data_IF_288239893290
#
_entry.id   IF_288239893290
#
_cell.length_a   1.000
_cell.length_b   1.000
_cell.length_c   1.000
_cell.angle_alpha   90.00
_cell.angle_beta   90.00
_cell.angle_gamma   90.00
#
_symmetry.space_group_name_H-M   'P 1'
#
loop_
_entity.id
_entity.type
_entity.pdbx_description
1 polymer ?
#
# COMPACT_ATOMS: atom_id res chain seq x y z
N UNK A 1 -13.70 -31.43 -9.73
CA UNK A 1 -13.80 -29.73 -11.22
C UNK A 1 -13.70 -28.44 -10.14
N UNK A 2 -12.67 -27.88 -10.41
CA UNK A 2 -12.56 -26.26 -9.02
C UNK A 2 -13.46 -25.76 -9.29
N UNK A 3 -13.79 -25.28 -8.07
CA UNK A 3 -15.56 -24.73 -8.32
C UNK A 3 -15.05 -23.01 -8.49
N UNK A 4 -16.27 -22.35 -8.78
CA UNK A 4 -15.91 -20.78 -9.65
C UNK A 4 -14.99 -20.51 -7.99
N UNK A 5 -15.43 -20.09 -6.76
CA UNK A 5 -14.41 -19.35 -5.64
C UNK A 5 -13.24 -19.66 -5.77
N UNK A 6 -12.54 -20.71 -6.32
CA UNK A 6 -11.09 -21.40 -6.25
C UNK A 6 -10.36 -20.09 -7.71
N UNK A 7 -11.30 -20.33 -8.81
CA UNK A 7 -10.77 -19.25 -9.99
C UNK A 7 -10.69 -18.22 -9.71
N UNK A 8 -11.73 -17.71 -9.02
CA UNK A 8 -11.69 -16.03 -8.22
C UNK A 8 -10.26 -15.46 -7.65
N UNK A 9 -9.88 -16.78 -6.64
CA UNK A 9 -8.98 -16.33 -5.87
C UNK A 9 -7.64 -16.33 -6.38
N UNK A 10 -7.61 -17.70 -7.79
CA UNK A 10 -6.35 -17.34 -8.57
C UNK A 10 -6.42 -16.25 -9.42
N UNK A 11 -7.47 -15.55 -10.28
CA UNK A 11 -7.13 -15.05 -10.78
C UNK A 11 -6.95 -13.04 -9.80
N UNK A 12 -7.52 -13.21 -8.97
CA UNK A 12 -7.80 -11.94 -7.73
C UNK A 12 -5.95 -12.56 -7.53
N UNK A 13 -5.79 -13.24 -7.13
CA UNK A 13 -4.14 -13.15 -6.61
C UNK A 13 -2.90 -13.17 -7.94
N UNK A 14 -3.25 -13.56 -8.84
CA UNK A 14 -2.18 -12.59 -10.09
C UNK A 14 -2.41 -11.99 -10.31
N UNK A 15 -3.83 -11.09 -10.56
CA UNK A 15 -3.66 -9.94 -10.69
C UNK A 15 -2.45 -8.86 -9.76
N UNK A 16 -3.56 -9.08 -8.58
CA UNK A 16 -3.12 -8.48 -7.11
C UNK A 16 -1.07 -8.72 -7.63
N UNK A 17 -0.61 -9.83 -7.54
CA UNK A 17 0.85 -10.28 -7.89
C UNK A 17 1.65 -8.71 -8.93
N UNK A 18 0.78 -9.19 -10.10
CA UNK A 18 1.09 -8.05 -10.86
C UNK A 18 1.52 -6.99 -11.17
N UNK A 19 0.53 -6.18 -10.28
CA UNK A 19 0.36 -4.91 -9.94
C UNK A 19 1.52 -4.80 -8.92
N UNK A 20 2.01 -5.52 -7.64
CA UNK A 20 2.42 -5.13 -6.68
C UNK A 20 3.57 -5.42 -6.95
N UNK A 21 3.67 -5.90 -7.73
CA UNK A 21 5.67 -6.59 -8.84
C UNK A 21 5.73 -5.23 -8.93
N UNK A 22 5.29 -4.44 -10.21
CA UNK A 22 5.51 -3.24 -10.54
C UNK A 22 5.14 -2.32 -9.82
N UNK A 23 4.87 -2.16 -8.42
CA UNK A 23 4.89 -1.12 -7.59
C UNK A 23 6.11 -1.23 -6.95
N UNK A 24 6.41 -2.58 -6.67
CA UNK A 24 7.81 -2.75 -5.61
C UNK A 24 8.94 -2.55 -6.60
N UNK A 25 8.70 -3.07 -8.53
CA UNK A 25 10.06 -2.61 -9.19
C UNK A 25 10.20 -0.89 -8.87
N UNK A 26 9.08 -0.32 -8.93
CA UNK A 26 9.04 0.90 -9.29
C UNK A 26 9.44 1.89 -8.39
N UNK A 27 8.80 1.81 -6.95
CA UNK A 27 8.89 2.14 -5.67
C UNK A 27 9.98 2.01 -5.11
N UNK A 28 10.25 0.71 -4.54
CA UNK A 28 11.89 -0.19 -3.77
C UNK A 28 12.88 0.50 -4.41
N UNK A 29 12.58 0.50 -6.13
CA UNK A 29 14.08 0.70 -7.12
C UNK A 29 14.57 2.14 -7.03
N UNK A 30 13.45 3.01 -6.84
CA UNK A 30 13.89 4.61 -6.47
C UNK A 30 13.79 4.98 -4.81
N UNK A 31 13.25 4.09 -3.96
CA UNK A 31 13.71 4.49 -2.25
C UNK A 31 15.19 3.72 -1.83
N UNK A 32 15.94 2.66 -2.97
CA UNK A 32 16.89 2.30 -2.50
C UNK A 32 17.96 3.11 -3.01
N UNK A 33 17.86 3.41 -4.44
CA UNK A 33 18.20 4.30 -4.93
C UNK A 33 18.72 5.73 -4.09
N UNK A 34 17.67 6.40 -3.60
CA UNK A 34 18.11 7.79 -3.32
C UNK A 34 18.20 7.22 -1.95
N UNK A 35 19.60 8.54 -1.44
CA UNK A 35 19.65 8.99 0.34
C UNK A 35 18.64 9.04 1.40
N UNK A 36 18.17 10.27 0.57
CA UNK A 36 16.76 11.08 1.27
C UNK A 36 16.06 10.60 1.43
N UNK A 37 15.31 9.56 0.78
CA UNK A 37 13.97 8.77 0.95
C UNK A 37 14.23 7.28 1.91
N UNK A 38 15.82 7.00 1.69
CA UNK A 38 16.04 5.87 3.21
C UNK A 38 16.35 6.31 4.22
N UNK A 39 15.89 7.70 4.55
CA UNK A 39 16.09 8.21 6.17
C UNK A 39 14.85 8.64 6.69
N UNK A 40 13.59 8.60 6.01
CA UNK A 40 12.13 8.54 6.22
C UNK A 40 11.78 7.04 7.26
N UNK A 41 11.15 6.98 7.87
CA UNK A 41 10.53 6.13 8.45
C UNK A 41 9.42 5.45 7.43
N UNK A 42 9.14 6.36 7.40
CA UNK A 42 7.54 6.35 6.53
C UNK A 42 7.89 5.33 5.02
N UNK A 43 8.85 5.85 4.08
CA UNK A 43 9.35 5.04 2.82
C UNK A 43 10.12 3.44 2.95
N UNK A 44 10.39 3.55 4.22
CA UNK A 44 11.33 2.14 4.71
C UNK A 44 9.79 1.63 5.37
N UNK A 45 9.19 1.90 5.50
CA UNK A 45 7.58 1.06 6.05
C UNK A 45 7.20 0.49 4.78
N UNK A 46 6.70 1.63 4.05
CA UNK A 46 6.51 0.85 2.62
C UNK A 46 7.17 0.02 1.84
N UNK A 47 8.49 0.38 1.47
CA UNK A 47 9.27 -0.77 1.31
C UNK A 47 9.09 -2.42 2.29
N UNK A 48 8.81 -2.41 3.04
CA UNK A 48 8.80 -3.56 3.43
C UNK A 48 7.47 -4.11 3.21
N UNK A 49 6.37 -3.08 3.26
CA UNK A 49 4.80 -3.86 3.10
C UNK A 49 5.26 -4.27 1.40
N UNK A 50 5.34 -3.28 0.86
CA UNK A 50 5.66 -3.63 -0.72
C UNK A 50 6.26 -4.90 -1.05
N UNK A 51 7.10 -5.52 -0.26
CA UNK A 51 7.85 -6.40 0.05
C UNK A 51 7.36 -7.65 0.33
N UNK A 52 6.78 -7.50 0.96
CA UNK A 52 5.76 -9.07 1.99
C UNK A 52 4.52 -8.89 1.11
N UNK A 53 3.94 -7.80 0.56
CA UNK A 53 2.98 -8.14 0.06
C UNK A 53 3.08 -8.61 -1.33
N UNK A 54 4.11 -8.34 -2.46
CA UNK A 54 4.54 -8.98 -3.26
C UNK A 54 4.78 -10.58 -3.23
N UNK A 55 5.66 -10.46 -2.04
CA UNK A 55 5.94 -11.99 -2.02
C UNK A 55 4.83 -12.86 -1.66
N UNK A 56 3.74 -12.14 -0.52
CA UNK A 56 2.41 -13.17 -0.54
C UNK A 56 1.71 -13.43 -1.46
N UNK A 57 1.09 -12.33 -2.48
CA UNK A 57 0.37 -12.91 -3.98
C UNK A 57 1.19 -13.43 -4.32
N UNK A 58 2.77 -13.53 -4.61
CA UNK A 58 3.53 -14.73 -5.31
C UNK A 58 3.51 -15.64 -5.08
N UNK A 59 3.86 -15.83 -3.22
CA UNK A 59 3.57 -17.30 -3.15
C UNK A 59 2.36 -17.94 -2.89
N UNK A 60 1.11 -17.34 -2.59
CA UNK A 60 -0.64 -17.81 -2.80
C UNK A 60 -0.52 -17.90 -4.32
N UNK A 61 -0.13 -17.41 -5.31
CA UNK A 61 -0.70 -17.84 -6.69
C UNK A 61 0.02 -19.35 -7.10
N UNK A 62 1.38 -19.48 -6.63
CA UNK A 62 2.27 -20.66 -6.66
C UNK A 62 1.25 -21.79 -6.21
N UNK A 63 0.75 -21.48 -4.95
CA UNK A 63 0.25 -22.33 -4.01
C UNK A 63 -1.48 -23.13 -4.79
N UNK A 64 -1.96 -22.05 -5.35
CA UNK A 64 -3.16 -22.52 -5.87
C UNK A 64 -3.16 -23.15 -7.11
N UNK A 65 -2.01 -22.31 -7.88
CA UNK A 65 -1.54 -23.44 -9.21
C UNK A 65 -0.56 -24.48 -9.31
N UNK A 66 -0.18 -24.89 -8.03
CA UNK A 66 -0.14 -26.31 -7.49
C UNK A 66 -1.00 -26.99 -7.71
N UNK A 67 -2.21 -26.94 -6.72
CA UNK A 67 -3.55 -27.44 -6.17
C UNK A 67 -4.16 -27.61 -7.79
N UNK A 68 -4.25 -26.26 -9.04
CA UNK A 68 -4.58 -26.24 -10.76
C UNK A 68 -4.39 -27.53 -11.19
N UNK A 69 -2.80 -28.16 -11.00
CA UNK A 69 -1.58 -28.59 -11.57
C UNK A 69 -1.72 -29.90 -11.19
N UNK A 70 -2.43 -30.42 -10.48
CA UNK A 70 -2.26 -31.49 -9.70
C UNK A 70 -1.06 -31.64 -9.45
N UNK A 71 -0.02 -30.82 -8.55
CA UNK A 71 1.22 -31.43 -9.13
C UNK A 71 1.39 -31.44 -7.33
N UNK A 72 2.22 -32.95 -7.15
CA UNK A 72 2.95 -33.58 -5.77
C UNK A 72 3.68 -32.98 -5.69
N UNK A 73 4.00 -32.28 -4.35
CA UNK A 73 5.05 -31.54 -3.94
C UNK A 73 5.73 -32.02 -2.75
N UNK A 74 6.62 -32.61 -2.08
CA UNK A 74 7.10 -32.94 -1.17
C UNK A 74 6.82 -32.05 0.05
N UNK A 75 6.77 -32.72 0.98
CA UNK A 75 6.43 -32.32 2.20
C UNK A 75 6.72 -31.40 3.03
N UNK A 76 8.59 -30.61 2.82
CA UNK A 76 8.99 -30.06 3.33
C UNK A 76 8.88 -28.60 2.31
N UNK A 77 8.52 -29.03 0.84
CA UNK A 77 8.70 -27.73 0.08
C UNK A 77 6.79 -26.99 0.23
N UNK A 78 5.76 -28.14 0.71
CA UNK A 78 4.78 -27.59 1.25
C UNK A 78 4.73 -26.99 2.55
N UNK A 79 5.14 -27.74 3.71
CA UNK A 79 5.83 -26.91 5.14
C UNK A 79 6.29 -25.36 4.54
N UNK A 80 7.62 -25.28 3.51
CA UNK A 80 8.20 -23.73 3.01
C UNK A 80 6.77 -22.78 2.66
N UNK A 81 6.04 -23.55 1.76
CA UNK A 81 5.17 -22.32 0.81
C UNK A 81 4.26 -21.80 1.91
N UNK A 82 3.40 -22.84 2.63
CA UNK A 82 2.56 -22.30 3.78
C UNK A 82 2.90 -21.44 5.13
N UNK A 83 4.23 -21.99 5.37
CA UNK A 83 5.26 -21.02 6.27
C UNK A 83 6.21 -19.83 5.95
N UNK A 84 5.81 -19.60 4.49
CA UNK A 84 6.34 -17.87 4.24
C UNK A 84 5.40 -17.69 3.70
N UNK A 85 3.93 -18.33 3.53
CA UNK A 85 2.26 -17.69 3.17
C UNK A 85 2.30 -16.97 4.70
N UNK A 86 2.16 -17.72 5.49
CA UNK A 86 1.84 -17.07 7.30
C UNK A 86 2.90 -15.95 7.65
N UNK A 87 4.50 -16.07 7.23
CA UNK A 87 4.76 -15.29 7.44
C UNK A 87 4.97 -14.02 6.90
N UNK A 88 4.80 -14.01 5.45
CA UNK A 88 4.65 -12.20 4.55
C UNK A 88 3.08 -12.08 5.21
N UNK A 89 1.93 -12.74 5.34
CA UNK A 89 0.34 -12.27 5.76
C UNK A 89 1.04 -11.72 7.07
N UNK A 90 1.68 -12.03 7.91
CA UNK A 90 1.66 -11.68 9.45
C UNK A 90 2.74 -10.65 9.50
N UNK A 91 3.74 -10.23 8.70
CA UNK A 91 4.66 -8.98 8.60
C UNK A 91 3.72 -7.91 8.12
N UNK A 92 3.00 -8.26 6.94
CA UNK A 92 2.27 -7.16 6.72
C UNK A 92 1.01 -6.58 7.55
N UNK A 93 0.66 -7.33 8.34
CA UNK A 93 0.09 -6.65 9.43
C UNK A 93 0.59 -5.90 10.82
N UNK A 94 1.79 -6.59 11.29
CA UNK A 94 2.70 -5.72 11.85
C UNK A 94 3.30 -5.08 11.15
N UNK A 95 3.62 -4.63 10.02
CA UNK A 95 4.10 -3.43 9.55
C UNK A 95 3.14 -2.59 9.34
N UNK A 96 1.84 -2.42 9.28
CA UNK A 96 0.89 -1.58 9.21
C UNK A 96 0.72 -0.86 10.34
N UNK A 97 0.45 -2.20 11.71
CA UNK A 97 0.51 -2.00 12.76
C UNK A 97 1.49 -0.85 13.49
N UNK A 98 3.13 -1.03 12.94
CA UNK A 98 3.65 -0.36 13.33
C UNK A 98 4.12 1.20 12.57
N UNK A 99 3.19 1.40 11.57
CA UNK A 99 2.56 2.28 10.42
C UNK A 99 1.82 3.27 11.45
N UNK A 100 0.97 2.51 11.91
CA UNK A 100 -0.23 2.99 12.46
C UNK A 100 0.92 4.12 14.02
N UNK A 101 1.23 3.19 14.67
CA UNK A 101 2.35 3.74 15.55
C UNK A 101 3.40 4.64 15.41
N UNK A 102 4.19 4.43 13.98
CA UNK A 102 4.98 5.53 13.96
C UNK A 102 4.25 6.73 13.67
N UNK A 103 2.97 6.73 12.71
CA UNK A 103 1.72 8.26 12.94
C UNK A 103 1.41 8.92 14.43
N UNK A 104 0.87 7.83 15.55
CA UNK A 104 0.20 8.12 16.43
C UNK A 104 1.52 9.05 17.02
N UNK A 105 3.06 8.39 17.30
CA UNK A 105 4.34 8.68 18.27
C UNK A 105 4.31 10.10 17.19
N UNK A 106 4.29 10.25 16.14
CA UNK A 106 4.61 11.54 15.25
C UNK A 106 3.62 13.03 15.72
N UNK A 107 2.83 12.75 15.66
CA UNK A 107 1.80 13.24 15.98
C UNK A 107 1.05 13.47 17.51
N UNK A 108 1.61 12.66 18.44
CA UNK A 108 1.32 12.86 20.00
C UNK A 108 2.85 13.49 20.58
N UNK A 109 3.64 13.20 19.94
CA UNK A 109 5.20 13.53 20.84
C UNK A 109 6.00 13.65 20.12
N UNK A 110 5.67 15.39 19.12
CA UNK A 110 6.54 15.30 18.27
C UNK A 110 8.06 15.75 18.57
N UNK A 111 8.31 15.83 19.79
CA UNK A 111 9.24 16.51 20.25
C UNK A 111 10.56 15.29 20.39
N UNK A 112 10.18 14.38 20.90
CA UNK A 112 10.91 12.88 21.18
C UNK A 112 11.21 12.09 20.30
N UNK A 113 10.20 12.29 19.27
CA UNK A 113 10.01 11.69 17.79
C UNK A 113 11.12 12.35 16.72
N UNK A 114 11.67 13.35 17.07
CA UNK A 114 13.00 13.86 16.28
C UNK A 114 14.23 13.84 17.05
N UNK A 115 14.12 13.30 18.50
CA UNK A 115 15.49 13.30 19.16
C UNK A 115 15.79 11.80 19.28
N UNK A 116 14.56 10.45 19.10
CA UNK A 116 14.96 9.26 18.84
C UNK A 116 15.45 8.57 17.07
N UNK A 117 15.08 9.64 16.35
CA UNK A 117 15.42 9.13 14.75
C UNK A 117 16.56 9.44 14.41
N UNK A 118 17.24 8.08 14.70
CA UNK A 118 18.73 7.96 13.56
C UNK A 118 18.46 7.49 12.51
N UNK A 119 19.45 7.32 11.45
CA UNK A 119 19.31 6.82 10.37
C UNK A 119 18.62 5.33 9.70
N UNK A 120 19.01 4.52 10.81
CA UNK A 120 19.25 3.21 10.81
C UNK A 120 18.04 2.92 11.26
N UNK A 121 17.47 3.35 12.43
CA UNK A 121 16.13 3.00 12.73
C UNK A 121 15.16 2.07 12.45
N UNK A 122 14.66 2.82 11.37
CA UNK A 122 13.52 2.00 10.47
C UNK A 122 13.68 0.55 9.77
N UNK A 123 15.20 0.68 9.60
CA UNK A 123 15.18 -0.43 8.83
C UNK A 123 15.71 -1.57 10.11
N UNK A 124 16.11 -0.88 11.28
CA UNK A 124 16.04 -2.59 12.19
C UNK A 124 14.35 -2.40 12.53
N UNK A 125 13.25 -1.99 12.30
CA UNK A 125 12.25 -1.90 12.81
C UNK A 125 11.60 -2.92 11.89
N UNK A 126 11.82 -2.62 10.36
CA UNK A 126 11.09 -3.87 9.62
C UNK A 126 11.96 -5.47 9.46
N UNK A 127 13.01 -5.17 9.62
CA UNK A 127 13.59 -6.49 9.84
C UNK A 127 13.54 -7.12 11.07
N UNK A 128 13.05 -6.13 12.79
CA UNK A 128 12.17 -6.65 13.76
C UNK A 128 10.79 -7.23 13.41
N UNK A 129 9.43 -6.84 12.87
CA UNK A 129 8.85 -7.13 12.18
C UNK A 129 9.30 -8.48 11.34
N UNK A 130 9.60 -8.54 10.40
CA UNK A 130 10.39 -9.66 9.89
C UNK A 130 10.53 -10.96 10.87
N UNK A 131 11.61 -10.72 12.13
CA UNK A 131 11.47 -11.64 12.74
C UNK A 131 10.56 -11.66 13.39
N UNK A 132 9.64 -10.82 14.39
CA UNK A 132 8.43 -11.32 15.12
C UNK A 132 7.52 -12.18 14.14
N UNK A 133 7.34 -11.65 12.68
CA UNK A 133 6.38 -12.62 12.25
C UNK A 133 6.79 -13.75 11.48
N UNK A 134 8.17 -14.12 11.80
CA UNK A 134 8.64 -15.81 11.12
C UNK A 134 8.47 -16.45 12.49
N UNK A 135 8.53 -16.25 13.74
CA UNK A 135 8.25 -17.02 14.95
C UNK A 135 7.50 -17.72 14.65
N UNK A 136 5.98 -17.19 14.91
CA UNK A 136 4.52 -18.09 14.51
C UNK A 136 5.04 -18.83 13.73
N UNK A 137 5.08 -18.83 12.37
CA UNK A 137 5.05 -19.81 11.09
C UNK A 137 5.83 -20.89 11.33
N UNK A 138 7.00 -20.88 11.73
CA UNK A 138 8.42 -21.22 12.03
C UNK A 138 7.80 -22.52 12.83
N UNK A 139 7.46 -22.09 13.93
CA UNK A 139 6.71 -23.08 14.55
C UNK A 139 5.38 -24.36 14.00
N UNK A 140 4.92 -23.48 13.39
CA UNK A 140 4.09 -24.41 13.02
C UNK A 140 5.06 -25.47 11.43
N UNK A 141 6.29 -24.80 10.55
CA UNK A 141 6.53 -25.66 9.64
C UNK A 141 6.99 -27.31 10.28
N UNK A 142 7.35 -27.41 11.08
CA UNK A 142 7.13 -29.19 11.81
C UNK A 142 5.93 -29.86 12.05
N UNK A 143 5.39 -29.03 12.41
CA UNK A 143 3.80 -29.60 11.96
C UNK A 143 3.15 -30.06 11.07
N UNK A 144 3.34 -29.16 10.08
CA UNK A 144 3.09 -28.99 8.90
C UNK A 144 3.54 -30.65 8.16
N UNK A 145 4.94 -30.62 8.51
CA UNK A 145 5.58 -31.69 8.28
C UNK A 145 5.34 -33.08 8.36
N UNK A 146 5.34 -33.21 9.75
CA UNK A 146 4.43 -34.22 10.53
C UNK A 146 3.69 -34.70 9.69
N UNK A 147 2.60 -33.81 9.29
CA UNK A 147 1.36 -34.10 8.78
C UNK A 147 1.00 -34.52 7.75
N UNK A 148 1.98 -34.13 6.81
CA UNK A 148 2.26 -34.34 5.49
C UNK A 148 3.03 -35.07 4.38
N UNK A 149 1.83 -36.13 5.08
CA UNK A 149 2.34 -37.39 4.14
C UNK A 149 1.62 -38.22 3.14
N UNK A 150 1.44 -36.81 2.21
CA UNK A 150 0.86 -37.00 0.74
C UNK A 150 -0.12 -36.18 0.33
N UNK A 151 -0.06 -35.32 0.43
CA UNK A 151 -1.18 -34.04 -0.01
C UNK A 151 -0.78 -32.61 0.17
N UNK A 152 -0.44 -31.46 -0.02
CA UNK A 152 -0.19 -30.52 0.03
C UNK A 152 -1.86 -29.24 -0.35
N UNK A 153 -2.74 -29.65 0.54
CA UNK A 153 -3.93 -28.92 0.62
C UNK A 153 -4.52 -27.78 1.34
N UNK A 154 -5.56 -27.70 1.37
CA UNK A 154 -6.21 -26.12 2.05
C UNK A 154 -6.05 -26.70 3.41
N UNK A 155 -6.42 -27.23 4.12
CA UNK A 155 -6.50 -27.87 5.33
C UNK A 155 -5.40 -27.56 6.07
N UNK A 156 -4.05 -27.14 5.60
CA UNK A 156 -2.97 -27.20 6.13
C UNK A 156 -2.88 -25.94 6.53
N UNK A 157 -3.34 -24.65 5.88
CA UNK A 157 -3.54 -23.24 5.83
C UNK A 157 -4.44 -23.27 7.00
N UNK A 158 -5.15 -24.20 7.32
CA UNK A 158 -5.78 -23.74 8.61
C UNK A 158 -5.15 -24.07 9.85
N UNK A 159 -3.90 -24.75 10.08
CA UNK A 159 -3.24 -25.00 10.92
C UNK A 159 -2.69 -24.00 11.64
N UNK A 160 -2.82 -23.96 13.28
CA UNK A 160 -2.22 -22.67 13.63
C UNK A 160 -3.19 -21.67 14.44
N UNK A 161 -4.50 -21.92 13.87
CA UNK A 161 -5.37 -20.95 13.77
C UNK A 161 -5.57 -19.97 14.95
N UNK A 162 -5.27 -20.72 16.23
CA UNK A 162 -5.16 -19.75 17.78
C UNK A 162 -4.28 -19.02 17.24
N UNK A 163 -2.67 -19.01 17.37
CA UNK A 163 -1.74 -17.98 17.18
C UNK A 163 -2.01 -16.98 15.68
N UNK A 164 -2.46 -17.12 14.66
CA UNK A 164 -3.47 -15.92 13.78
C UNK A 164 -4.58 -14.91 14.34
N UNK A 165 -5.26 -15.61 15.56
CA UNK A 165 -6.47 -15.22 16.19
C UNK A 165 -5.37 -14.15 16.87
N UNK A 166 -4.73 -14.87 18.07
CA UNK A 166 -4.26 -13.89 18.68
C UNK A 166 -3.20 -12.90 18.19
N UNK A 167 -2.56 -13.02 17.25
CA UNK A 167 -2.01 -11.71 16.42
C UNK A 167 -2.47 -10.71 16.12
N UNK A 168 -3.74 -11.92 15.10
CA UNK A 168 -4.45 -10.50 14.84
C UNK A 168 -5.38 -9.52 15.46
N UNK A 169 -5.59 -10.08 16.38
CA UNK A 169 -6.75 -9.85 18.09
C UNK A 169 -5.25 -8.77 18.44
N UNK A 170 -4.39 -8.85 18.68
CA UNK A 170 -3.60 -7.83 19.42
C UNK A 170 -2.83 -6.79 18.40
N UNK A 171 -2.84 -6.97 16.87
CA UNK A 171 -2.42 -6.31 16.23
C UNK A 171 -3.51 -4.71 16.09
N UNK A 172 -4.74 -5.81 15.79
CA UNK A 172 -6.13 -4.54 16.18
C UNK A 172 -6.53 -3.84 16.93
N UNK A 173 -6.15 -4.38 18.64
CA UNK A 173 -5.93 -3.38 19.23
C UNK A 173 -5.22 -1.99 19.15
N UNK A 174 -3.93 -2.49 18.97
CA UNK A 174 -2.67 -1.36 19.09
C UNK A 174 -3.23 -0.69 17.91
N UNK A 175 -3.70 -0.99 16.43
CA UNK A 175 -4.22 -0.11 15.88
C UNK A 175 -5.46 1.18 16.19
N UNK A 176 -6.34 0.03 16.53
CA UNK A 176 -7.24 1.07 17.25
C UNK A 176 -6.79 1.73 18.16
N UNK A 177 -6.47 1.50 19.34
CA UNK A 177 -5.57 2.51 20.59
C UNK A 177 -4.66 3.45 19.54
N UNK A 178 -3.92 3.61 18.74
CA UNK A 178 -3.37 4.67 18.54
C UNK A 178 -3.73 5.21 17.62
N UNK A 179 -5.16 4.92 16.38
CA UNK A 179 -6.28 6.19 15.92
C UNK A 179 -6.68 6.65 16.97
N UNK A 180 -7.43 6.01 18.63
CA UNK A 180 -8.55 6.87 18.85
C UNK A 180 -7.60 7.91 19.61
N UNK A 181 -6.40 7.89 20.12
CA UNK A 181 -5.38 9.29 20.58
C UNK A 181 -5.02 9.72 19.37
N UNK A 182 -4.84 9.41 18.23
CA UNK A 182 -5.21 10.32 17.38
C UNK A 182 -6.16 11.38 16.85
N UNK A 183 -7.27 10.96 16.91
CA UNK A 183 -8.66 11.65 16.56
C UNK A 183 -8.96 12.18 17.85
N UNK A 184 -8.49 11.79 19.15
CA UNK A 184 -8.36 12.73 20.53
C UNK A 184 -7.72 13.84 20.20
N UNK A 185 -6.75 13.91 19.97
CA UNK A 185 -5.17 14.42 19.74
C UNK A 185 -5.86 16.10 19.03
N UNK A 186 -6.69 15.26 17.64
CA UNK A 186 -6.78 16.41 16.63
C UNK A 186 -7.77 16.94 17.11
N UNK A 187 -8.91 16.41 17.55
CA UNK A 187 -10.33 17.18 18.27
C UNK A 187 -9.22 18.23 19.32
N UNK A 188 -8.48 18.00 20.44
CA UNK A 188 -7.62 19.03 21.16
C UNK A 188 -7.44 20.31 19.91
N UNK A 189 -6.76 19.76 19.29
CA UNK A 189 -6.06 20.76 18.21
C UNK A 189 -7.03 21.59 17.49
N UNK A 190 -8.32 21.30 17.20
CA UNK A 190 -9.55 21.46 16.26
C UNK A 190 -9.48 21.52 14.95
N UNK A 191 -8.57 20.72 14.67
CA UNK A 191 -8.39 20.02 13.38
C UNK A 191 -9.70 19.50 12.85
N UNK A 192 -10.72 18.73 13.70
CA UNK A 192 -11.88 17.98 13.57
C UNK A 192 -12.82 19.12 13.55
N UNK A 193 -12.54 20.15 13.73
CA UNK A 193 -13.99 21.55 13.32
C UNK A 193 -14.28 21.06 11.81
N UNK A 194 -15.67 21.42 11.18
CA UNK A 194 -16.00 21.39 10.89
C UNK A 194 -15.76 22.60 9.24
N UNK A 195 -15.00 24.12 9.94
CA UNK A 195 -13.99 24.78 8.93
C UNK A 195 -12.91 23.73 8.73
N UNK A 196 -12.13 23.01 9.20
CA UNK A 196 -11.49 22.42 8.70
C UNK A 196 -11.25 21.30 7.64
N UNK A 197 -12.10 21.21 7.48
CA UNK A 197 -12.30 20.32 5.69
C UNK A 197 -11.21 19.38 5.18
N UNK A 198 -9.80 20.40 5.39
CA UNK A 198 -8.80 19.77 4.84
C UNK A 198 -8.18 18.23 6.02
N UNK A 199 -8.07 18.95 7.10
CA UNK A 199 -7.31 18.19 8.06
C UNK A 199 -8.36 16.82 8.52
N UNK A 200 -10.08 17.26 8.63
CA UNK A 200 -11.07 15.88 8.97
C UNK A 200 -10.64 15.23 7.97
N UNK A 201 -10.64 15.56 6.40
CA UNK A 201 -10.44 14.48 5.45
C UNK A 201 -9.33 13.71 5.38
N UNK A 202 -8.17 13.93 5.60
CA UNK A 202 -7.07 13.08 5.38
C UNK A 202 -7.03 12.45 6.92
N UNK A 203 -7.35 12.56 8.31
CA UNK A 203 -8.05 11.78 9.15
C UNK A 203 -9.17 10.71 8.48
N UNK A 204 -10.04 11.12 8.19
CA UNK A 204 -11.13 9.99 7.81
C UNK A 204 -10.35 9.25 6.30
N UNK A 205 -9.63 9.57 5.46
CA UNK A 205 -9.08 8.81 4.73
C UNK A 205 -7.97 7.62 5.38
N UNK A 206 -7.24 7.98 6.59
CA UNK A 206 -6.82 7.47 7.60
C UNK A 206 -7.56 6.02 8.17
N UNK A 207 -8.64 6.76 8.61
CA UNK A 207 -9.53 5.69 8.80
C UNK A 207 -10.27 4.47 7.64
N UNK A 208 -10.59 5.02 6.92
CA UNK A 208 -10.90 3.74 5.87
C UNK A 208 -10.17 3.46 5.18
N UNK A 209 -9.08 3.69 5.07
CA UNK A 209 -7.65 2.67 4.74
C UNK A 209 -7.73 1.95 6.12
N UNK A 210 -7.66 2.11 7.34
CA UNK A 210 -7.37 0.87 8.72
C UNK A 210 -8.89 0.11 8.68
N UNK A 211 -9.59 0.84 8.40
CA UNK A 211 -11.08 0.12 8.11
C UNK A 211 -11.03 -0.74 6.99
N UNK A 212 -10.57 -1.03 6.03
CA UNK A 212 -10.51 -1.45 4.74
C UNK A 212 -9.38 -3.15 5.37
N UNK A 213 -8.26 -2.84 6.29
CA UNK A 213 -7.32 -3.71 6.54
C UNK A 213 -7.53 -4.32 7.96
N UNK A 214 -8.93 -3.84 8.75
CA UNK A 214 -9.25 -4.42 10.16
C UNK A 214 -10.42 -5.66 9.63
N UNK A 215 -11.20 -4.99 8.55
CA UNK A 215 -12.72 -5.21 8.40
C UNK A 215 -12.47 -7.11 7.69
N UNK A 216 -11.30 -7.50 6.79
CA UNK A 216 -11.11 -8.75 6.50
C UNK A 216 -10.89 -9.76 7.56
N UNK A 217 -10.05 -9.46 8.41
CA UNK A 217 -9.58 -9.79 9.36
C UNK A 217 -10.79 -10.14 10.25
N UNK A 218 -11.69 -9.23 10.76
CA UNK A 218 -12.93 -8.99 11.40
C UNK A 218 -13.65 -9.93 11.06
N UNK A 219 -14.21 -9.94 9.77
CA UNK A 219 -15.01 -11.03 9.19
C UNK A 219 -14.24 -12.49 9.12
N UNK A 220 -13.33 -12.54 8.97
CA UNK A 220 -12.35 -13.92 9.01
C UNK A 220 -12.65 -14.58 10.85
N UNK A 221 -12.57 -13.55 11.50
CA UNK A 221 -12.55 -14.33 13.23
C UNK A 221 -13.83 -14.06 13.23
N UNK A 222 -15.27 -13.55 13.03
CA UNK A 222 -16.50 -13.76 12.73
C UNK A 222 -16.81 -14.99 12.14
N UNK A 223 -16.38 -15.17 11.09
CA UNK A 223 -17.36 -16.77 10.70
C UNK A 223 -16.44 -17.75 11.31
N UNK A 224 -15.15 -17.70 11.65
CA UNK A 224 -14.54 -19.04 12.80
C UNK A 224 -15.52 -18.73 13.72
N UNK A 225 -15.68 -17.63 14.58
CA UNK A 225 -16.83 -18.20 15.71
C UNK A 225 -18.54 -18.71 15.46
N UNK A 226 -18.79 -18.19 14.11
CA UNK A 226 -19.89 -18.85 14.25
C UNK A 226 -20.00 -20.01 13.49
N UNK A 227 -19.17 -20.24 12.96
CA UNK A 227 -19.18 -22.21 12.53
C UNK A 227 -18.27 -22.65 13.50
N UNK A 228 -17.99 -22.17 14.90
CA UNK A 228 -17.93 -23.39 15.55
C UNK A 228 -18.78 -23.21 16.69
N UNK A 229 -19.71 -22.14 16.28
CA UNK A 229 -21.15 -22.44 16.66
C UNK A 229 -22.45 -23.22 15.86
N UNK A 230 -21.97 -23.99 14.97
CA UNK A 230 -22.56 -24.53 14.17
C UNK A 230 -23.83 -23.48 13.21
N UNK A 231 -23.59 -22.01 13.03
CA UNK A 231 -24.57 -21.58 13.01
C UNK A 231 -24.53 -21.07 11.37
N UNK A 232 -23.52 -21.80 10.79
CA UNK A 232 -22.95 -21.41 9.40
C UNK A 232 -22.60 -22.12 8.84
N UNK A 233 -23.22 -22.69 7.09
CA UNK A 233 -23.02 -23.44 6.10
C UNK A 233 -21.31 -23.49 5.57
N UNK A 234 -20.68 -24.42 5.74
CA UNK A 234 -19.27 -24.33 4.85
C UNK A 234 -19.02 -23.64 3.32
N UNK A 235 -20.48 -23.88 2.97
CA UNK A 235 -20.38 -22.97 1.29
C UNK A 235 -20.90 -21.57 1.58
N UNK A 236 -21.39 -21.06 2.70
CA UNK A 236 -21.54 -19.86 3.35
C UNK A 236 -20.12 -19.11 3.31
N UNK A 237 -19.66 -19.76 4.49
CA UNK A 237 -18.25 -19.72 5.00
C UNK A 237 -17.16 -19.24 4.02
N UNK A 238 -17.02 -20.35 2.57
CA UNK A 238 -16.05 -20.24 2.07
C UNK A 238 -16.31 -18.93 0.76
N UNK A 239 -17.47 -18.69 0.13
CA UNK A 239 -18.56 -17.27 -0.33
C UNK A 239 -17.79 -16.45 0.32
N UNK A 240 -17.81 -15.80 2.07
CA UNK A 240 -17.58 -14.95 2.22
C UNK A 240 -16.16 -14.53 2.66
N UNK A 241 -14.90 -15.76 2.30
CA UNK A 241 -13.55 -15.60 2.87
C UNK A 241 -13.11 -15.38 1.26
N UNK A 242 -13.92 -15.98 0.36
CA UNK A 242 -13.45 -15.32 -1.20
C UNK A 242 -13.46 -13.35 -1.04
N UNK A 243 -14.38 -13.33 -1.03
CA UNK A 243 -15.01 -11.76 -1.29
C UNK A 243 -14.35 -10.89 -0.38
N UNK A 244 -13.99 -11.72 0.62
CA UNK A 244 -12.58 -10.74 1.87
C UNK A 244 -11.67 -10.70 0.88
N UNK A 245 -11.26 -11.85 0.53
CA UNK A 245 -9.66 -12.11 0.01
C UNK A 245 -9.66 -10.72 -1.35
N UNK A 246 -10.59 -10.86 -1.92
CA UNK A 246 -10.41 -9.63 -3.40
C UNK A 246 -10.42 -8.80 -2.78
N UNK A 247 -11.43 -8.18 -1.73
CA UNK A 247 -11.13 -6.64 -0.88
C UNK A 247 -9.85 -6.91 -0.21
N UNK A 248 -9.27 -7.64 0.18
CA UNK A 248 -7.73 -7.63 0.70
C UNK A 248 -6.74 -7.15 -0.20
N UNK A 249 -7.10 -8.14 -1.34
CA UNK A 249 -6.17 -8.20 -2.69
C UNK A 249 -6.21 -6.30 -3.26
N UNK A 250 -7.37 -6.09 -3.85
CA UNK A 250 -7.72 -4.18 -3.90
C UNK A 250 -6.96 -3.75 -2.83
N UNK A 251 -7.20 -3.66 -1.24
CA UNK A 251 -6.48 -2.76 -0.60
C UNK A 251 -5.24 -2.84 -1.15
N UNK A 252 -4.38 -4.29 -0.81
CA UNK A 252 -3.11 -4.11 -0.85
C UNK A 252 -2.72 -3.26 -2.03
N UNK A 253 -3.06 -3.42 -3.13
CA UNK A 253 -2.87 -2.58 -4.14
C UNK A 253 -2.92 -1.16 -4.47
N UNK A 254 -3.53 -0.54 -3.65
CA UNK A 254 -4.48 0.84 -3.28
C UNK A 254 -2.94 1.55 -2.15
N UNK A 255 -2.60 0.74 -1.49
CA UNK A 255 -1.73 0.86 -0.29
C UNK A 255 -0.35 1.96 -0.63
N UNK A 256 0.40 1.09 -1.80
CA UNK A 256 1.45 1.79 -2.21
C UNK A 256 1.27 3.48 -2.68
N UNK A 257 0.05 3.82 -3.37
CA UNK A 257 -0.63 4.88 -3.96
C UNK A 257 -1.10 5.59 -2.57
N UNK A 258 -1.43 5.10 -1.31
CA UNK A 258 -1.78 5.94 -0.31
C UNK A 258 -0.78 6.45 0.54
N UNK A 259 -0.15 5.35 0.90
CA UNK A 259 1.15 5.59 1.76
C UNK A 259 2.48 5.78 0.82
N UNK A 260 2.82 5.81 -0.37
CA UNK A 260 4.06 6.07 -0.98
C UNK A 260 3.48 7.22 -1.91
N UNK A 261 2.78 6.96 -2.93
CA UNK A 261 2.69 7.72 -4.57
C UNK A 261 1.92 9.44 -4.23
N UNK A 262 1.27 9.40 -3.32
CA UNK A 262 1.04 10.85 -2.37
C UNK A 262 1.90 11.80 -2.23
N UNK A 263 3.31 11.36 -1.98
CA UNK A 263 4.22 12.48 -1.20
C UNK A 263 4.75 12.45 -2.24
N UNK A 264 4.90 14.16 -2.48
CA UNK A 264 5.90 15.08 -3.96
C UNK A 264 6.40 14.52 -3.85
N UNK A 265 7.59 14.06 -2.73
CA UNK A 265 9.25 13.98 -2.88
C UNK A 265 9.54 12.34 -3.64
N UNK A 266 8.60 11.09 -3.16
CA UNK A 266 8.50 9.93 -3.80
C UNK A 266 8.17 10.59 -5.43
N UNK A 267 7.39 11.51 -5.81
CA UNK A 267 6.41 11.19 -7.40
C UNK A 267 7.49 11.98 -7.61
N UNK A 268 8.47 12.84 -8.00
CA UNK A 268 8.99 13.89 -8.24
C UNK A 268 10.84 12.86 -8.54
N UNK A 269 11.21 11.80 -8.09
CA UNK A 269 11.63 11.32 -8.36
C UNK A 269 11.09 10.13 -8.81
N UNK A 270 10.38 9.51 -9.12
CA UNK A 270 9.90 8.44 -9.99
C UNK A 270 9.25 8.98 -11.42
N UNK A 271 9.14 10.48 -11.27
CA UNK A 271 9.03 10.96 -12.79
C UNK A 271 10.11 11.08 -13.53
N UNK A 272 11.67 11.44 -12.61
CA UNK A 272 12.33 12.15 -13.46
C UNK A 272 13.18 10.67 -13.59
N UNK A 273 13.15 9.67 -12.89
CA UNK A 273 13.58 8.03 -13.60
C UNK A 273 12.71 7.35 -14.25
N UNK A 274 11.45 7.57 -14.39
CA UNK A 274 10.41 6.86 -15.22
C UNK A 274 9.29 7.77 -15.71
N UNK A 275 9.63 8.84 -16.95
CA UNK A 275 8.56 9.69 -17.00
C UNK A 275 7.32 8.89 -17.82
N UNK A 276 7.89 8.11 -18.57
CA UNK A 276 6.13 7.52 -19.43
C UNK A 276 5.41 7.38 -18.66
N UNK A 277 5.89 5.43 -17.39
CA UNK A 277 4.61 5.19 -16.63
C UNK A 277 4.36 6.24 -15.44
N UNK A 278 5.26 7.35 -15.06
CA UNK A 278 4.83 8.16 -14.31
C UNK A 278 3.95 9.23 -14.99
N UNK A 279 3.51 9.52 -15.90
CA UNK A 279 2.62 9.85 -16.70
C UNK A 279 1.24 9.34 -16.27
N UNK A 280 1.11 7.64 -16.62
CA UNK A 280 0.65 6.85 -16.55
C UNK A 280 -0.45 6.80 -15.40
N UNK A 281 0.67 6.73 -14.31
CA UNK A 281 0.24 6.63 -12.74
C UNK A 281 -0.16 8.14 -12.34
N UNK A 282 -0.47 9.05 -12.86
CA UNK A 282 -0.53 10.41 -12.53
C UNK A 282 -2.06 10.51 -13.05
N UNK A 283 -2.50 10.09 -13.72
CA UNK A 283 -4.05 9.58 -14.01
C UNK A 283 -4.78 8.66 -12.89
N UNK A 284 -4.12 8.01 -12.39
CA UNK A 284 -4.36 7.17 -11.65
C UNK A 284 -4.47 7.90 -10.35
N UNK A 285 -3.02 8.44 -9.83
CA UNK A 285 -3.15 9.35 -8.85
C UNK A 285 -4.51 10.53 -8.70
N UNK A 286 -4.52 11.30 -10.06
CA UNK A 286 -5.39 12.12 -10.32
C UNK A 286 -6.80 11.87 -9.87
N UNK A 287 -7.31 10.63 -10.49
CA UNK A 287 -7.93 9.83 -10.07
C UNK A 287 -8.56 9.96 -8.22
N UNK A 288 -7.51 9.32 -7.65
CA UNK A 288 -7.48 9.01 -6.11
C UNK A 288 -7.64 10.57 -5.29
N UNK A 289 -6.92 11.37 -6.53
CA UNK A 289 -6.83 12.79 -5.74
C UNK A 289 -7.95 13.24 -5.84
N UNK A 290 -8.83 13.05 -6.71
CA UNK A 290 -10.21 13.94 -7.16
C UNK A 290 -11.11 13.03 -6.58
N UNK A 291 -11.22 11.73 -6.19
CA UNK A 291 -12.18 11.37 -5.12
C UNK A 291 -11.73 11.66 -3.46
N UNK A 292 -10.33 12.02 -3.81
CA UNK A 292 -9.94 12.81 -2.45
C UNK A 292 -10.84 14.31 -2.53
N UNK A 293 -10.49 15.54 -3.42
CA UNK A 293 -10.58 17.05 -3.53
C UNK A 293 -11.94 17.36 -4.38
N UNK A 294 -13.42 17.41 -4.41
CA UNK A 294 -13.89 17.94 -5.45
C UNK A 294 -14.16 18.92 -5.40
N UNK A 295 -12.93 20.11 -5.48
CA UNK A 295 -13.12 21.31 -5.59
C UNK A 295 -11.45 21.86 -5.16
N UNK A 296 -10.96 21.25 -5.74
CA UNK A 296 -9.21 21.93 -5.82
C UNK A 296 -8.82 21.99 -7.30
N UNK A 297 -9.19 23.00 -8.06
CA UNK A 297 -8.54 23.52 -8.88
C UNK A 297 -7.09 23.35 -9.22
N UNK A 298 -5.86 22.64 -9.53
CA UNK A 298 -4.41 23.07 -9.56
C UNK A 298 -3.91 24.04 -9.47
N UNK A 299 -3.93 25.26 -8.78
CA UNK A 299 -3.54 26.28 -8.78
C UNK A 299 -1.68 26.40 -9.21
N UNK A 300 -1.38 26.16 -10.38
CA UNK A 300 -0.44 26.53 -11.31
C UNK A 300 0.64 27.39 -10.07
N UNK A 301 1.37 26.84 -9.47
CA UNK A 301 2.28 27.94 -8.23
C UNK A 301 3.29 28.12 -10.33
N UNK A 302 3.41 29.09 -10.85
CA UNK A 302 4.34 29.21 -11.44
C UNK A 302 5.47 28.97 -10.61
N UNK A 303 6.43 28.12 -10.56
CA UNK A 303 7.92 27.84 -9.90
C UNK A 303 8.84 28.93 -10.51
N UNK A 304 9.16 29.67 -9.82
CA UNK A 304 10.05 30.80 -10.14
C UNK A 304 11.53 30.44 -10.51
N UNK A 305 11.68 28.82 -10.24
CA UNK A 305 12.98 27.87 -10.71
C UNK A 305 12.54 27.80 -11.95
N UNK A 306 11.85 27.73 -12.54
CA UNK A 306 11.51 27.74 -13.95
C UNK A 306 12.66 29.51 -14.55
N UNK A 307 12.02 30.43 -14.37
CA UNK A 307 13.09 31.16 -14.40
C UNK A 307 14.47 31.17 -15.22
N UNK A 308 15.10 30.76 -13.71
CA UNK A 308 16.58 30.63 -13.42
C UNK A 308 17.06 29.10 -14.50
N UNK A 309 16.05 28.18 -14.76
CA UNK A 309 16.52 26.98 -15.52
C UNK A 309 16.33 27.82 -16.64
N UNK A 310 15.87 28.59 -17.42
CA UNK A 310 15.38 28.83 -18.55
C UNK A 310 16.99 30.01 -19.13
N UNK A 311 17.12 30.34 -18.05
CA UNK A 311 18.31 31.21 -18.34
C UNK A 311 19.80 30.52 -18.59
N UNK A 312 19.73 28.87 -17.57
CA UNK A 312 20.77 28.40 -18.01
C UNK A 312 20.65 27.18 -19.06
N UNK A 313 19.25 27.16 -19.86
CA UNK A 313 19.35 26.23 -21.12
C UNK A 313 19.21 26.90 -22.46
N UNK A 314 19.25 28.22 -22.15
CA UNK A 314 19.42 28.97 -23.58
C UNK A 314 20.81 29.00 -23.96
N UNK A 315 21.76 28.79 -23.27
CA UNK A 315 23.18 28.91 -23.47
C UNK A 315 23.87 27.15 -24.12
N UNK A 316 23.32 26.00 -23.63
CA UNK A 316 23.74 24.95 -24.09
C UNK A 316 22.58 23.97 -24.78
N UNK A 317 22.58 24.32 -26.50
CA UNK A 317 21.92 23.58 -26.85
C UNK A 317 21.35 21.95 -27.13
N UNK A 318 20.42 21.44 -26.53
CA UNK A 318 20.46 20.15 -26.40
C UNK A 318 19.23 19.73 -26.12
N UNK A 319 18.38 18.95 -27.46
CA UNK A 319 17.09 18.38 -27.57
C UNK A 319 16.04 17.83 -26.28
N UNK A 320 15.28 17.75 -25.98
CA UNK A 320 14.14 17.16 -24.84
C UNK A 320 13.34 16.89 -25.90
N UNK A 321 12.40 15.10 -25.44
CA UNK A 321 11.47 14.74 -26.57
C UNK A 321 10.18 15.65 -26.00
N UNK A 322 8.82 15.81 -27.01
CA UNK A 322 8.29 16.32 -26.56
C UNK A 322 7.03 15.55 -25.92
N UNK A 323 6.83 15.83 -25.05
CA UNK A 323 5.32 15.23 -24.37
C UNK A 323 4.51 15.81 -23.66
N UNK A 324 4.23 17.02 -23.60
CA UNK A 324 3.45 17.82 -23.22
C UNK A 324 2.55 18.83 -23.68
N UNK A 325 2.42 18.48 -25.51
CA UNK A 325 1.94 18.77 -26.98
C UNK A 325 0.69 18.28 -26.58
N UNK A 326 -0.35 17.19 -26.18
CA UNK A 326 -1.13 16.66 -26.59
C UNK A 326 -2.46 16.77 -26.13
N UNK A 327 -2.75 17.52 -25.22
CA UNK A 327 -3.97 17.80 -23.84
C UNK A 327 -4.20 19.02 -24.39
N UNK A 328 -4.02 19.82 -25.15
CA UNK A 328 -4.34 21.53 -25.48
C UNK A 328 -4.77 21.38 -26.44
N UNK A 329 -5.37 20.57 -27.53
CA UNK A 329 -5.93 21.24 -29.05
C UNK A 329 -7.39 20.22 -29.15
N UNK A 330 -7.93 20.13 -28.18
CA UNK A 330 -9.76 19.62 -28.12
C UNK A 330 -10.92 20.81 -27.24
N UNK A 331 -10.12 21.71 -27.22
CA UNK A 331 -10.92 22.89 -26.72
C UNK A 331 -11.03 24.49 -27.37
N UNK A 332 -10.31 24.91 -28.48
CA UNK A 332 -10.14 25.84 -29.33
C UNK A 332 -10.48 25.35 -30.84
N UNK A 333 -12.41 25.39 -30.60
CA UNK A 333 -13.12 25.62 -32.21
C UNK A 333 -14.07 26.62 -31.72
N UNK A 334 -14.43 27.23 -31.27
CA UNK A 334 -15.45 28.08 -31.59
C UNK A 334 -15.06 29.82 -30.46
N UNK A 335 -15.34 31.10 -31.42
CA UNK A 335 -15.49 32.24 -31.65
C UNK A 335 -13.91 33.04 -31.37
N UNK A 336 -13.31 33.95 -31.78
CA UNK A 336 -13.72 34.96 -32.50
C UNK A 336 -13.51 36.06 -32.28
N UNK A 337 -12.52 37.04 -33.10
CA UNK A 337 -12.29 38.19 -32.92
C UNK A 337 -11.00 38.56 -31.55
N UNK A 338 -10.23 39.92 -32.14
CA UNK A 338 -9.83 40.70 -32.78
C UNK A 338 -9.02 41.39 -31.98
N UNK A 339 -8.18 42.05 -32.33
CA UNK A 339 -7.18 43.20 -31.75
C UNK A 339 -6.24 43.63 -30.44
N UNK A 340 -5.27 43.80 -30.40
CA UNK A 340 -4.59 44.64 -31.23
C UNK A 340 -3.22 44.73 -30.46
N UNK A 341 -1.95 45.23 -30.80
CA UNK A 341 -0.12 45.81 -30.41
C UNK A 341 -0.97 46.77 -29.85
N UNK A 342 0.51 46.90 -28.47
CA UNK A 342 1.01 47.82 -28.09
C UNK A 342 2.48 47.39 -27.27
N UNK A 343 3.33 48.23 -27.72
CA UNK A 343 4.91 47.91 -26.99
C UNK A 343 4.80 49.03 -26.24
N UNK A 344 5.09 48.77 -25.86
CA UNK A 344 6.09 49.72 -24.10
C UNK A 344 7.27 49.62 -23.35
N UNK A 345 8.00 50.09 -24.17
CA UNK A 345 9.83 50.31 -23.77
C UNK A 345 9.14 50.76 -22.65
N UNK A 346 10.50 50.57 -21.92
CA UNK A 346 10.98 51.44 -20.58
C UNK A 346 12.45 50.95 -20.31
N UNK A 347 13.16 51.89 -20.74
CA UNK A 347 14.73 52.09 -19.93
C UNK A 347 15.13 52.72 -18.95
N UNK A 348 16.16 52.41 -17.64
CA UNK A 348 16.24 52.77 -16.66
C UNK A 348 15.35 53.37 -15.35
#
# INVERSE_FOLDING_TARGET
MPSANFYVRVWASAVAFVILFLFNLLINSTILREQRLRSHARFVLVFYLLLSATTYFAVYFIFYLQIYLHANLPAPACAALITVLATTASNILLTITVMALDRYVAICFPLQYSSVRFKHWPWLLGVLTWALASIIPLSLFRKVEDVGNGHCGRDQLKLGGVHKIVLISVCTVFILYSYVQILCVGRRLGVLNRRNRAGCRTITFHGVQLAVYILPNFINFMLLVLNQKNMITSDSKERFAVITFVFFSLAQCIAPIVYGLRKEELLEQLKLRFPYLACRLKILLEWTVAVTHPGHQPRQRYDTSSVFMLKKKVVTGSHVPICDFFLHDNKRANGGSLCQHNKIHFNS
#
